data_IF_599772280545
#
_entry.id   IF_599772280545
#
_cell.length_a   1.000
_cell.length_b   1.000
_cell.length_c   1.000
_cell.angle_alpha   90.00
_cell.angle_beta   90.00
_cell.angle_gamma   90.00
#
_symmetry.space_group_name_H-M   'P 1'
#
loop_
_entity.id
_entity.type
_entity.pdbx_description
1 polymer ?
#
# COMPACT_ATOMS: atom_id res chain seq x y z
N UNK A 1 -8.08 -59.58 -5.71
CA UNK A 1 -8.60 -59.03 -6.91
C UNK A 1 -9.79 -57.80 -6.43
N UNK A 2 -8.16 -56.71 -6.46
CA UNK A 2 -8.92 -55.18 -6.09
C UNK A 2 -10.33 -54.60 -7.42
N UNK A 3 -11.17 -54.35 -7.09
CA UNK A 3 -12.02 -54.21 -7.84
C UNK A 3 -11.92 -52.38 -8.21
N UNK A 4 -11.21 -52.08 -9.08
CA UNK A 4 -10.88 -50.08 -8.98
C UNK A 4 -12.30 -49.73 -10.27
N UNK A 5 -13.10 -49.03 -9.50
CA UNK A 5 -14.00 -48.63 -10.35
C UNK A 5 -13.53 -47.18 -10.95
N UNK A 6 -13.93 -47.16 -12.08
CA UNK A 6 -13.71 -46.09 -12.90
C UNK A 6 -14.24 -44.58 -12.26
N UNK A 7 -13.38 -43.78 -11.58
CA UNK A 7 -14.79 -42.55 -11.72
C UNK A 7 -14.27 -42.14 -12.89
N UNK A 8 -15.21 -41.72 -13.50
CA UNK A 8 -15.64 -40.99 -15.10
C UNK A 8 -16.40 -39.83 -14.53
N UNK A 9 -15.50 -38.61 -14.25
CA UNK A 9 -15.43 -37.06 -14.25
C UNK A 9 -15.78 -36.78 -15.13
N UNK A 10 -17.62 -36.61 -15.44
CA UNK A 10 -18.02 -36.12 -16.47
C UNK A 10 -17.82 -34.67 -16.14
N UNK A 11 -17.36 -33.88 -16.80
CA UNK A 11 -17.51 -32.50 -16.83
C UNK A 11 -18.53 -32.10 -17.71
N UNK A 12 -19.71 -32.39 -16.62
CA UNK A 12 -21.43 -31.17 -16.51
C UNK A 12 -20.66 -29.65 -16.52
N UNK A 13 -20.57 -29.17 -17.89
CA UNK A 13 -20.88 -27.66 -17.67
C UNK A 13 -21.97 -27.16 -16.90
N UNK A 14 -22.23 -27.12 -15.85
CA UNK A 14 -22.91 -26.50 -14.64
C UNK A 14 -23.35 -24.76 -15.41
N UNK A 15 -24.28 -24.79 -16.19
CA UNK A 15 -24.61 -23.16 -16.78
C UNK A 15 -24.95 -22.71 -15.71
N UNK A 16 -24.56 -21.73 -14.67
CA UNK A 16 -24.96 -21.31 -13.41
C UNK A 16 -25.71 -20.02 -13.93
N UNK A 17 -26.92 -19.75 -13.43
CA UNK A 17 -27.71 -18.50 -13.89
C UNK A 17 -27.12 -17.60 -14.02
N UNK A 18 -27.49 -16.21 -14.85
CA UNK A 18 -26.84 -15.04 -15.37
C UNK A 18 -26.39 -14.43 -13.86
N UNK A 19 -27.26 -14.13 -13.41
CA UNK A 19 -27.36 -13.18 -11.75
C UNK A 19 -26.26 -13.83 -10.69
N UNK A 20 -26.26 -14.78 -10.74
CA UNK A 20 -25.18 -16.04 -10.03
C UNK A 20 -23.50 -15.43 -10.10
N UNK A 21 -23.51 -15.62 -11.83
CA UNK A 21 -22.43 -15.06 -12.03
C UNK A 21 -22.21 -13.64 -11.97
N UNK A 22 -23.30 -12.91 -12.08
CA UNK A 22 -22.97 -11.13 -11.68
C UNK A 22 -22.48 -10.94 -10.23
N UNK A 23 -23.28 -12.06 -9.72
CA UNK A 23 -22.62 -11.55 -8.03
C UNK A 23 -21.16 -12.20 -7.75
N UNK A 24 -20.68 -13.20 -8.52
CA UNK A 24 -19.29 -13.54 -8.49
C UNK A 24 -18.55 -12.59 -9.14
N UNK A 25 -18.82 -12.07 -10.24
CA UNK A 25 -17.66 -11.12 -10.25
C UNK A 25 -17.68 -9.82 -9.64
N UNK A 26 -19.05 -9.57 -9.30
CA UNK A 26 -18.77 -8.24 -7.99
C UNK A 26 -18.06 -8.43 -6.71
N UNK A 27 -18.02 -9.96 -6.50
CA UNK A 27 -17.16 -10.21 -5.35
C UNK A 27 -15.65 -10.49 -5.79
N UNK A 28 -15.53 -11.27 -6.71
CA UNK A 28 -14.01 -11.24 -7.41
C UNK A 28 -13.59 -9.58 -7.57
N UNK A 29 -14.37 -8.53 -7.98
CA UNK A 29 -14.05 -7.09 -7.93
C UNK A 29 -13.87 -6.46 -6.87
N UNK A 30 -14.66 -6.32 -5.59
CA UNK A 30 -14.69 -6.51 -4.59
C UNK A 30 -13.63 -6.97 -3.78
N UNK A 31 -12.95 -7.73 -4.12
CA UNK A 31 -11.73 -8.88 -3.47
C UNK A 31 -10.14 -7.52 -3.82
N UNK A 32 -10.37 -6.50 -4.57
CA UNK A 32 -8.75 -5.93 -4.52
C UNK A 32 -9.66 -4.60 -3.87
N UNK A 33 -8.34 -3.58 -3.06
CA UNK A 33 -8.82 -2.04 -2.42
C UNK A 33 -9.01 -1.95 -3.79
N UNK A 34 -9.71 -0.71 -3.61
CA UNK A 34 -10.15 0.43 -4.23
C UNK A 34 -9.11 1.03 -5.16
N UNK A 35 -7.94 1.47 -4.11
CA UNK A 35 -6.78 1.97 -4.39
C UNK A 35 -6.20 1.22 -5.37
N UNK A 36 -5.76 -0.20 -5.51
CA UNK A 36 -5.31 -1.22 -6.03
C UNK A 36 -6.31 -1.14 -7.44
N UNK A 37 -7.53 -0.97 -7.32
CA UNK A 37 -8.48 -1.19 -8.95
C UNK A 37 -8.00 0.34 -9.86
N UNK A 38 -8.35 1.14 -9.11
CA UNK A 38 -7.14 2.43 -10.07
C UNK A 38 -6.05 2.31 -10.62
N UNK A 39 -5.17 2.08 -9.85
CA UNK A 39 -3.75 1.90 -10.09
C UNK A 39 -4.06 0.76 -11.37
N UNK A 40 -4.60 -0.29 -11.56
CA UNK A 40 -4.86 -1.17 -11.96
C UNK A 40 -5.39 -0.69 -13.46
N UNK A 41 -6.27 0.25 -13.14
CA UNK A 41 -7.16 0.89 -14.41
C UNK A 41 -6.15 1.58 -15.39
N UNK A 42 -5.32 2.31 -14.54
CA UNK A 42 -4.69 3.19 -14.84
C UNK A 42 -3.22 2.49 -15.93
N UNK A 43 -3.02 1.23 -15.18
CA UNK A 43 -1.97 0.35 -15.85
C UNK A 43 -2.39 -0.15 -17.20
N UNK A 44 -3.45 -0.91 -17.18
CA UNK A 44 -3.94 -1.83 -18.49
C UNK A 44 -4.18 -0.23 -19.76
N UNK A 45 -4.95 0.82 -19.03
CA UNK A 45 -4.81 2.47 -20.13
C UNK A 45 -3.57 2.35 -20.89
N UNK A 46 -2.41 2.53 -19.97
CA UNK A 46 -1.45 2.49 -20.49
C UNK A 46 -0.61 1.35 -21.39
N UNK A 47 -1.12 0.16 -20.91
CA UNK A 47 -0.77 -1.38 -21.78
C UNK A 47 -1.39 -0.60 -23.60
N UNK A 48 -3.40 -0.90 -22.83
CA UNK A 48 -3.97 -0.70 -23.92
C UNK A 48 -3.28 0.29 -25.09
N UNK A 49 -2.90 1.29 -24.61
CA UNK A 49 -2.35 2.26 -25.59
C UNK A 49 -1.61 2.25 -26.21
N UNK A 50 -0.26 1.99 -25.12
CA UNK A 50 1.01 1.27 -26.51
C UNK A 50 0.32 0.37 -27.17
N UNK A 51 -0.37 -0.82 -26.70
CA UNK A 51 -0.35 -1.71 -28.24
C UNK A 51 -1.05 -1.58 -29.22
N UNK A 52 -2.11 -0.24 -29.22
CA UNK A 52 -2.82 0.40 -30.14
C UNK A 52 -1.78 0.92 -30.92
N UNK A 53 -0.79 1.77 -30.46
CA UNK A 53 0.16 2.40 -31.14
C UNK A 53 1.02 1.69 -31.85
N UNK A 54 1.46 0.38 -31.62
CA UNK A 54 1.87 -0.74 -32.48
C UNK A 54 0.91 -1.43 -33.31
N UNK A 55 -0.33 -1.35 -33.12
CA UNK A 55 -1.39 -2.77 -34.19
C UNK A 55 -1.31 -3.54 -33.61
N UNK A 56 -1.41 -3.73 -32.50
CA UNK A 56 -1.59 -5.57 -31.52
C UNK A 56 -2.48 -5.00 -30.37
N UNK A 57 -3.51 -6.28 -30.22
CA UNK A 57 -4.22 -6.36 -29.25
C UNK A 57 -3.93 -6.36 -27.81
N UNK A 58 -4.63 -5.81 -26.55
CA UNK A 58 -4.13 -5.37 -25.37
C UNK A 58 -5.06 -6.64 -24.95
N UNK A 59 -6.05 -6.81 -25.56
CA UNK A 59 -6.47 -8.28 -24.96
C UNK A 59 -7.67 -9.03 -25.72
N UNK A 60 -7.42 -10.08 -26.08
CA UNK A 60 -6.42 -11.01 -25.42
C UNK A 60 -5.10 -10.58 -25.86
N UNK A 61 -4.36 -10.41 -24.91
CA UNK A 61 -2.62 -10.59 -25.47
C UNK A 61 -1.58 -11.36 -25.65
N UNK A 62 -0.88 -11.62 -26.24
CA UNK A 62 -0.05 -12.36 -26.19
C UNK A 62 0.90 -12.47 -25.22
N UNK A 63 1.76 -13.27 -25.08
CA UNK A 63 2.84 -13.16 -24.38
C UNK A 63 4.24 -12.84 -24.88
N UNK A 64 4.39 -12.71 -26.13
CA UNK A 64 5.19 -11.14 -26.48
C UNK A 64 4.76 -10.31 -26.83
N UNK A 65 3.93 -9.85 -26.72
CA UNK A 65 3.19 -8.49 -26.50
C UNK A 65 3.56 -7.86 -25.35
N UNK A 66 3.34 -8.47 -24.27
CA UNK A 66 3.28 -8.57 -22.82
C UNK A 66 4.68 -8.05 -22.44
N UNK A 67 5.66 -9.33 -22.99
CA UNK A 67 7.48 -9.17 -22.69
C UNK A 67 7.52 -7.78 -23.30
N UNK A 68 7.65 -7.34 -25.08
CA UNK A 68 7.78 -6.41 -25.68
C UNK A 68 7.33 -4.74 -24.93
N UNK A 69 6.62 -4.99 -24.23
CA UNK A 69 5.43 -3.48 -23.57
C UNK A 69 6.44 -3.31 -22.06
N UNK A 70 6.62 -4.42 -21.30
CA UNK A 70 7.55 -4.77 -20.00
C UNK A 70 8.79 -4.15 -20.50
N UNK A 71 9.87 -4.69 -21.64
CA UNK A 71 11.12 -4.26 -22.57
C UNK A 71 10.83 -2.41 -22.36
N UNK A 72 9.89 -1.99 -23.38
CA UNK A 72 9.64 -1.17 -23.71
C UNK A 72 9.54 -0.10 -22.19
N UNK A 73 9.07 -0.02 -21.02
CA UNK A 73 9.05 0.12 -20.26
C UNK A 73 10.24 0.59 -18.79
N UNK A 74 11.03 -1.41 -19.24
CA UNK A 74 12.58 -1.04 -18.43
C UNK A 74 13.39 0.48 -19.27
N UNK A 75 12.96 -0.37 -20.35
CA UNK A 75 13.95 1.06 -21.66
C UNK A 75 14.17 2.77 -21.52
N UNK A 76 11.99 3.00 -21.02
CA UNK A 76 11.77 4.04 -20.58
C UNK A 76 12.38 4.54 -19.56
N UNK A 77 13.19 3.55 -18.72
CA UNK A 77 13.70 4.14 -17.27
C UNK A 77 12.82 3.94 -15.76
N UNK A 78 11.79 3.44 -16.40
CA UNK A 78 10.63 2.69 -14.96
C UNK A 78 10.98 1.40 -14.23
N UNK A 79 10.50 1.81 -12.77
CA UNK A 79 11.03 0.97 -11.88
C UNK A 79 10.26 0.21 -12.09
N UNK A 80 11.31 -1.64 -11.54
CA UNK A 80 10.85 -2.35 -11.41
C UNK A 80 9.98 -2.64 -10.61
N UNK A 81 9.29 -1.80 -9.41
CA UNK A 81 8.00 -2.19 -9.03
C UNK A 81 7.12 -1.87 -9.62
N UNK A 82 6.90 -0.59 -10.58
CA UNK A 82 6.28 -0.57 -11.52
C UNK A 82 6.11 -1.32 -12.19
N UNK A 83 6.63 -1.87 -13.15
CA UNK A 83 6.91 -3.00 -14.62
C UNK A 83 5.95 -4.44 -13.57
N UNK A 84 6.72 -4.30 -12.49
CA UNK A 84 5.41 -5.45 -11.62
C UNK A 84 4.14 -5.16 -11.38
N UNK A 85 3.83 -4.23 -11.25
CA UNK A 85 2.80 -4.11 -11.13
C UNK A 85 1.37 -3.75 -11.91
N UNK A 86 2.07 -3.27 -12.91
CA UNK A 86 1.33 -2.99 -14.39
C UNK A 86 1.37 -4.92 -15.09
N UNK A 87 2.16 -5.81 -15.04
CA UNK A 87 2.11 -7.28 -15.55
C UNK A 87 0.59 -7.17 -14.42
N UNK A 88 1.23 -6.96 -13.14
CA UNK A 88 0.02 -7.59 -12.96
C UNK A 88 -1.73 -6.98 -12.76
N UNK A 89 -1.32 -5.78 -13.27
CA UNK A 89 -2.81 -5.20 -14.12
C UNK A 89 -3.46 -6.21 -15.52
N UNK A 90 -2.43 -6.30 -16.06
CA UNK A 90 -2.64 -7.35 -17.47
C UNK A 90 -3.14 -8.73 -17.02
N UNK A 91 -2.36 -9.35 -16.12
CA UNK A 91 -2.83 -10.23 -15.99
C UNK A 91 -3.99 -10.26 -14.88
N UNK A 92 -4.53 -9.21 -14.21
CA UNK A 92 -5.87 -9.03 -13.81
C UNK A 92 -7.09 -8.86 -14.57
N UNK A 93 -6.62 -7.78 -15.97
CA UNK A 93 -7.18 -7.54 -16.82
C UNK A 93 -8.33 -8.90 -17.68
N UNK A 94 -6.69 -10.11 -17.98
CA UNK A 94 -7.29 -11.26 -19.04
C UNK A 94 -8.05 -12.18 -17.83
N UNK A 95 -7.65 -12.04 -16.60
CA UNK A 95 -8.68 -13.08 -15.18
C UNK A 95 -10.14 -12.28 -15.77
N UNK A 96 -10.21 -10.66 -15.63
CA UNK A 96 -11.75 -10.46 -15.38
C UNK A 96 -12.51 -10.90 -16.89
N UNK A 97 -11.59 -11.05 -18.13
CA UNK A 97 -12.70 -11.47 -19.16
C UNK A 97 -12.24 -12.93 -19.60
N UNK A 98 -12.28 -13.77 -18.48
CA UNK A 98 -11.78 -15.20 -18.56
C UNK A 98 -11.20 -15.27 -19.69
N UNK A 99 -9.94 -14.91 -19.60
CA UNK A 99 -8.91 -15.29 -20.20
C UNK A 99 -7.51 -15.67 -20.15
N UNK A 100 -7.02 -16.78 -20.62
CA UNK A 100 -5.29 -16.83 -19.79
C UNK A 100 -4.54 -15.75 -19.52
N UNK A 101 -3.81 -15.91 -18.87
CA UNK A 101 -2.91 -15.16 -18.09
C UNK A 101 -1.75 -15.15 -19.09
N UNK A 102 -0.87 -14.14 -19.63
CA UNK A 102 -0.11 -14.02 -20.89
C UNK A 102 1.15 -13.66 -19.64
N UNK A 103 1.32 -13.75 -18.98
CA UNK A 103 2.46 -13.11 -18.09
C UNK A 103 2.90 -14.32 -17.12
N UNK A 104 1.94 -15.32 -17.32
CA UNK A 104 2.14 -16.87 -16.77
C UNK A 104 2.99 -18.07 -17.72
N UNK A 105 3.61 -17.33 -19.06
CA UNK A 105 4.22 -17.47 -19.80
C UNK A 105 6.28 -17.58 -19.72
N UNK A 106 6.62 -18.38 -19.88
CA UNK A 106 8.22 -18.19 -19.87
C UNK A 106 8.83 -16.88 -19.96
N UNK A 107 8.50 -17.06 -21.33
CA UNK A 107 9.09 -15.35 -21.96
C UNK A 107 9.07 -14.17 -21.02
N UNK A 108 7.93 -14.21 -20.76
CA UNK A 108 7.63 -13.04 -19.59
C UNK A 108 7.83 -12.83 -18.62
N UNK A 109 8.37 -14.16 -17.57
CA UNK A 109 9.13 -14.40 -16.74
C UNK A 109 10.77 -14.52 -16.79
N UNK A 110 11.18 -14.89 -17.68
CA UNK A 110 12.26 -14.68 -18.06
C UNK A 110 13.01 -13.01 -18.12
N UNK A 111 11.94 -11.88 -19.02
CA UNK A 111 12.19 -10.61 -19.55
C UNK A 111 11.91 -10.01 -17.66
N UNK A 112 11.02 -10.38 -16.85
CA UNK A 112 10.74 -9.80 -15.73
C UNK A 112 12.04 -10.34 -14.78
N UNK A 113 12.72 -10.89 -15.26
CA UNK A 113 14.08 -11.51 -13.79
C UNK A 113 15.49 -10.92 -14.96
N UNK A 114 15.06 -10.59 -15.82
CA UNK A 114 16.03 -9.37 -16.30
C UNK A 114 16.26 -8.54 -16.58
N UNK A 115 14.75 -8.07 -16.29
CA UNK A 115 14.76 -6.89 -15.42
C UNK A 115 15.46 -6.41 -14.73
N UNK A 116 14.86 -7.17 -13.58
CA UNK A 116 14.92 -6.98 -12.31
C UNK A 116 16.61 -7.45 -12.01
N UNK A 117 17.40 -7.94 -12.97
CA UNK A 117 18.85 -7.98 -12.70
C UNK A 117 19.93 -7.02 -13.25
N UNK A 118 19.07 -6.32 -14.24
CA UNK A 118 19.68 -5.16 -14.54
C UNK A 118 20.00 -4.07 -13.68
N UNK A 119 21.13 -3.53 -13.20
CA UNK A 119 21.29 -2.19 -12.27
C UNK A 119 20.29 -0.95 -13.03
N UNK A 120 19.17 -1.26 -12.29
CA UNK A 120 18.38 -0.05 -12.48
C UNK A 120 18.59 1.11 -11.43
N UNK A 121 18.40 2.01 -12.21
CA UNK A 121 18.75 3.53 -10.99
C UNK A 121 18.16 3.11 -9.42
N UNK A 122 19.19 3.24 -8.90
CA UNK A 122 19.30 3.01 -7.12
C UNK A 122 17.91 3.27 -6.93
N UNK A 123 17.14 2.65 -5.98
CA UNK A 123 15.50 3.44 -5.48
C UNK A 123 16.25 4.51 -4.60
N UNK A 124 16.04 5.41 -5.08
CA UNK A 124 16.49 6.96 -4.36
C UNK A 124 15.48 6.96 -3.01
N UNK A 125 15.90 5.99 -1.93
CA UNK A 125 14.93 6.47 -0.79
C UNK A 125 14.81 8.39 -0.53
N UNK A 126 13.90 8.13 0.23
CA UNK A 126 13.66 9.78 1.05
C UNK A 126 14.22 9.91 1.88
N UNK A 127 14.97 10.87 2.50
CA UNK A 127 15.83 11.08 3.84
C UNK A 127 14.57 11.19 4.54
N UNK A 128 15.19 10.58 5.78
CA UNK A 128 14.13 10.33 6.83
C UNK A 128 13.64 11.42 7.42
N UNK A 129 12.67 12.04 7.47
CA UNK A 129 12.35 13.25 8.30
C UNK A 129 12.58 13.39 10.13
N UNK A 130 13.61 14.11 10.70
CA UNK A 130 13.82 14.23 11.85
C UNK A 130 12.97 15.02 12.76
N UNK A 131 12.85 15.16 13.55
CA UNK A 131 12.58 16.44 14.67
C UNK A 131 12.93 17.47 14.15
N UNK A 132 14.20 18.31 14.03
CA UNK A 132 14.38 19.23 12.93
C UNK A 132 13.76 19.61 11.69
N UNK A 133 13.66 18.87 10.49
CA UNK A 133 13.24 18.55 9.45
C UNK A 133 11.53 19.40 10.01
N UNK A 134 11.00 18.82 10.61
CA UNK A 134 9.51 18.70 10.87
C UNK A 134 9.18 20.04 11.41
N UNK A 135 10.43 20.32 12.64
CA UNK A 135 10.02 21.90 13.23
C UNK A 135 10.41 23.01 11.76
N UNK A 136 11.39 22.61 11.17
CA UNK A 136 11.63 23.44 9.78
C UNK A 136 10.37 23.77 8.74
N UNK A 137 9.37 22.51 8.43
CA UNK A 137 8.46 22.61 8.21
C UNK A 137 7.09 23.48 8.82
N UNK A 138 7.20 22.88 9.61
CA UNK A 138 6.28 23.76 10.66
C UNK A 138 6.35 25.48 10.75
N UNK A 139 7.47 26.06 10.60
CA UNK A 139 7.81 27.22 10.60
C UNK A 139 7.43 28.17 9.91
N UNK A 140 7.06 27.03 8.35
CA UNK A 140 6.60 27.75 7.04
C UNK A 140 5.15 27.27 6.67
N UNK A 141 4.32 26.72 7.70
CA UNK A 141 2.84 26.66 7.71
C UNK A 141 2.63 27.83 7.89
N UNK A 142 1.51 28.76 7.25
CA UNK A 142 0.25 29.88 6.94
C UNK A 142 -0.35 29.74 8.41
N UNK A 143 -0.51 30.90 8.90
CA UNK A 143 -1.49 30.99 9.43
C UNK A 143 -2.97 30.43 8.75
N UNK A 144 -4.05 30.63 9.97
CA UNK A 144 -5.65 30.16 9.03
C UNK A 144 -5.71 28.78 9.47
N UNK A 145 -7.17 28.07 8.87
CA UNK A 145 -7.52 26.68 9.22
C UNK A 145 -6.64 25.69 8.48
N UNK A 146 -6.20 25.87 6.98
CA UNK A 146 -5.87 25.59 6.19
C UNK A 146 -4.25 24.91 7.04
N UNK A 147 -3.74 25.94 7.61
CA UNK A 147 -2.01 25.37 7.87
C UNK A 147 -2.41 25.05 9.63
N UNK A 148 -3.55 25.46 10.21
CA UNK A 148 -4.16 24.36 11.44
C UNK A 148 -4.03 22.78 11.39
N UNK A 149 -4.72 22.77 10.06
CA UNK A 149 -5.38 21.22 9.61
C UNK A 149 -3.38 20.60 9.15
N UNK A 150 -2.77 21.69 7.78
CA UNK A 150 -1.33 21.21 7.56
C UNK A 150 -0.66 20.91 9.09
N UNK A 151 -0.66 21.79 9.93
CA UNK A 151 0.00 21.35 11.16
C UNK A 151 -0.26 20.08 12.31
N UNK A 152 -1.16 19.95 12.27
CA UNK A 152 -2.23 18.95 12.37
C UNK A 152 -1.61 17.58 11.86
N UNK A 153 -1.85 17.14 10.61
CA UNK A 153 -1.42 16.53 9.65
C UNK A 153 0.07 16.22 10.19
N UNK A 154 0.70 17.29 9.90
CA UNK A 154 2.69 16.79 9.91
C UNK A 154 2.56 16.61 11.44
N UNK A 155 1.92 16.83 12.37
CA UNK A 155 2.17 16.45 13.89
C UNK A 155 2.11 15.02 14.23
N UNK A 156 0.79 14.74 13.66
CA UNK A 156 0.06 13.55 13.79
C UNK A 156 0.66 12.32 13.29
N UNK A 157 1.17 13.23 12.15
CA UNK A 157 1.93 11.77 10.89
C UNK A 157 3.37 11.34 11.23
N UNK A 158 3.80 12.28 11.83
CA UNK A 158 5.61 11.88 12.25
C UNK A 158 5.29 11.20 13.53
N UNK A 159 4.17 11.94 14.63
CA UNK A 159 4.55 10.98 15.92
C UNK A 159 4.12 9.71 16.01
N UNK A 160 2.77 9.62 14.83
CA UNK A 160 2.14 8.15 15.09
C UNK A 160 2.52 7.37 13.61
N UNK A 161 3.66 7.19 12.90
CA UNK A 161 4.06 7.25 12.22
C UNK A 161 2.97 6.80 11.00
N UNK A 162 2.26 7.31 10.85
CA UNK A 162 0.71 6.75 10.17
C UNK A 162 1.61 6.63 9.02
N UNK A 163 0.47 5.94 7.82
CA UNK A 163 0.30 5.97 6.43
C UNK A 163 -0.47 7.31 6.25
N UNK A 164 -0.28 7.68 5.10
CA UNK A 164 -1.39 8.67 4.18
C UNK A 164 -2.38 8.39 3.94
N UNK A 165 -3.32 7.41 4.25
CA UNK A 165 -4.25 6.83 3.94
C UNK A 165 -5.06 6.47 5.67
N UNK A 166 -4.37 6.63 6.10
CA UNK A 166 -4.40 5.89 7.73
C UNK A 166 -5.20 7.80 8.49
N UNK A 167 -4.21 8.55 7.92
CA UNK A 167 -4.31 9.82 8.25
C UNK A 167 -5.27 10.70 7.47
N UNK A 168 -5.66 10.52 6.03
CA UNK A 168 -6.91 10.66 5.61
C UNK A 168 -8.14 10.31 5.57
N UNK A 169 -8.26 8.97 6.47
CA UNK A 169 -9.43 8.39 7.01
C UNK A 169 -9.69 8.72 8.21
N UNK A 170 -8.85 9.67 9.46
CA UNK A 170 -9.20 10.12 10.87
C UNK A 170 -10.50 10.75 10.73
N UNK A 171 -10.97 10.62 11.72
CA UNK A 171 -12.73 11.68 11.97
C UNK A 171 -11.80 11.93 13.66
N UNK A 172 -12.75 13.22 13.63
CA UNK A 172 -12.23 13.86 15.07
C UNK A 172 -12.71 13.14 16.36
N UNK A 173 -13.75 12.20 16.25
CA UNK A 173 -14.21 11.11 17.00
C UNK A 173 -12.95 9.84 17.48
N UNK A 174 -12.31 9.41 16.49
CA UNK A 174 -11.13 8.90 16.70
C UNK A 174 -10.09 9.22 17.16
N UNK A 175 -9.84 10.27 17.72
CA UNK A 175 -9.07 11.32 18.55
C UNK A 175 -10.01 11.31 20.07
N UNK A 176 -8.88 10.67 21.03
CA UNK A 176 -9.09 10.66 22.12
C UNK A 176 -8.03 11.32 23.02
N UNK A 177 -8.43 12.07 24.33
CA UNK A 177 -7.21 12.00 24.99
C UNK A 177 -6.78 11.59 26.12
N UNK A 178 -5.39 11.31 26.11
CA UNK A 178 -4.49 10.17 27.62
C UNK A 178 -3.40 10.93 28.26
N UNK A 179 -3.42 10.25 29.08
CA UNK A 179 -2.26 11.06 30.28
C UNK A 179 -1.00 10.69 29.40
N UNK A 180 -0.58 10.05 28.29
CA UNK A 180 0.41 9.94 27.95
C UNK A 180 0.67 10.73 26.69
N UNK A 181 -0.27 11.29 26.01
CA UNK A 181 -0.64 11.72 25.09
C UNK A 181 -2.00 11.84 24.25
N UNK A 182 -2.12 11.41 22.91
CA UNK A 182 -3.18 11.40 22.27
C UNK A 182 -3.24 10.25 21.64
N UNK A 183 -4.54 9.23 22.33
CA UNK A 183 -5.08 7.93 21.47
C UNK A 183 -5.61 8.38 20.07
N UNK A 184 -5.07 7.37 19.23
CA UNK A 184 -6.11 7.58 17.66
C UNK A 184 -6.29 5.89 17.27
N UNK A 185 -7.62 6.32 16.83
CA UNK A 185 -8.06 5.27 16.54
C UNK A 185 -7.82 4.36 15.24
N UNK A 186 -7.33 4.29 14.56
CA UNK A 186 -7.28 3.09 13.29
C UNK A 186 -8.06 2.35 13.16
N UNK A 187 -8.95 2.65 12.03
CA UNK A 187 -10.33 1.69 11.82
C UNK A 187 -10.42 1.23 10.36
N UNK A 188 -9.53 1.44 9.72
CA UNK A 188 -8.58 0.84 8.69
C UNK A 188 -6.68 0.73 8.13
N UNK A 189 -6.41 -0.35 7.74
CA UNK A 189 -5.10 0.07 7.43
C UNK A 189 -4.77 -0.92 6.55
N UNK A 190 -3.78 -0.94 5.98
CA UNK A 190 -3.32 -1.13 4.56
C UNK A 190 -3.45 -3.01 4.90
N UNK A 191 -3.01 -3.18 5.97
CA UNK A 191 -2.93 -5.35 6.36
C UNK A 191 -4.21 -5.61 7.25
N UNK A 192 -5.38 -4.77 7.51
CA UNK A 192 -6.54 -4.81 7.95
C UNK A 192 -7.78 -4.03 6.92
N UNK A 193 -7.69 -4.26 5.99
CA UNK A 193 -8.76 -3.42 5.12
C UNK A 193 -9.52 -3.91 4.97
N UNK A 194 -10.74 -4.89 6.14
CA UNK A 194 -11.89 -5.25 6.30
C UNK A 194 -11.89 -4.91 7.55
N UNK A 195 -10.46 -4.53 8.26
CA UNK A 195 -11.54 -3.71 9.69
C UNK A 195 -11.82 -4.62 10.38
N UNK A 196 -11.46 -6.53 10.71
CA UNK A 196 -11.77 -7.64 11.63
C UNK A 196 -11.17 -7.82 12.47
N UNK A 197 -9.60 -7.51 11.89
CA UNK A 197 -8.44 -7.32 13.30
C UNK A 197 -9.15 -7.67 14.74
N UNK A 198 -8.24 -8.35 15.46
CA UNK A 198 -8.81 -8.81 16.63
C UNK A 198 -8.98 -7.38 17.75
N UNK A 199 -8.72 -6.39 17.14
CA UNK A 199 -8.45 -5.02 18.25
C UNK A 199 -8.34 -4.19 16.57
N UNK A 200 -9.41 -3.28 16.84
CA UNK A 200 -9.11 -1.73 16.15
C UNK A 200 -7.92 -1.25 17.08
N UNK A 201 -6.95 -1.01 15.97
CA UNK A 201 -5.53 -1.21 16.11
C UNK A 201 -5.63 0.79 16.99
N UNK A 202 -5.48 1.16 17.81
CA UNK A 202 -5.15 1.88 19.09
C UNK A 202 -3.96 2.78 19.37
N UNK A 203 -3.35 3.63 18.18
CA UNK A 203 -1.90 3.60 18.71
C UNK A 203 -1.88 5.15 19.54
N UNK A 204 -1.49 4.71 21.10
CA UNK A 204 -1.19 6.17 21.61
C UNK A 204 0.61 6.72 21.07
N UNK A 205 0.12 8.07 20.89
CA UNK A 205 0.46 9.03 19.98
C UNK A 205 1.43 10.25 21.28
N UNK A 206 2.98 9.58 21.78
CA UNK A 206 3.38 10.31 22.62
C UNK A 206 3.13 12.03 21.83
N UNK A 207 2.99 12.59 23.18
CA UNK A 207 3.02 14.04 23.06
C UNK A 207 4.82 14.38 22.82
N UNK A 208 5.39 14.70 21.94
CA UNK A 208 6.62 15.41 22.29
C UNK A 208 6.10 17.03 23.02
N UNK A 209 6.60 17.43 24.28
CA UNK A 209 6.70 18.33 25.25
C UNK A 209 5.24 18.97 24.56
N UNK A 210 4.25 19.23 25.21
CA UNK A 210 3.06 19.74 25.73
C UNK A 210 2.10 20.45 24.62
N UNK A 211 1.99 19.23 23.74
CA UNK A 211 0.58 20.10 22.94
C UNK A 211 -0.40 19.56 22.84
N UNK A 212 -0.46 20.94 23.93
CA UNK A 212 -2.35 21.08 23.82
C UNK A 212 -2.45 21.65 22.85
N UNK A 213 -2.99 20.58 21.89
CA UNK A 213 -4.39 21.34 21.16
C UNK A 213 -5.47 21.63 21.92
N UNK A 214 -5.28 23.04 21.62
CA UNK A 214 -6.04 24.06 21.96
C UNK A 214 -7.52 24.48 21.32
N UNK A 215 -8.23 23.68 22.51
CA UNK A 215 -10.01 24.14 22.29
C UNK A 215 -10.21 25.76 22.13
N UNK A 216 -8.42 26.25 22.36
CA UNK A 216 -8.52 27.37 22.18
C UNK A 216 -7.42 28.67 21.82
N UNK A 217 -7.48 28.67 20.44
CA UNK A 217 -6.47 28.80 19.30
C UNK A 217 -5.38 29.81 19.63
N UNK A 218 -4.40 29.69 20.41
CA UNK A 218 -3.08 29.92 20.35
C UNK A 218 -2.29 29.02 20.87
N UNK A 219 -0.87 29.04 19.78
CA UNK A 219 0.12 28.17 19.93
C UNK A 219 1.55 29.25 20.84
N UNK A 220 1.74 28.39 21.54
CA UNK A 220 2.83 29.31 22.58
C UNK A 220 3.94 28.26 22.02
N UNK A 221 5.36 28.43 22.15
CA UNK A 221 6.66 27.84 21.37
C UNK A 221 7.31 27.73 23.33
N UNK A 222 7.35 26.14 22.98
CA UNK A 222 8.02 25.77 24.32
C UNK A 222 9.82 26.29 23.99
N UNK A 223 9.78 26.78 25.05
CA UNK A 223 11.15 27.16 25.79
C UNK A 223 11.73 26.41 26.56
N UNK A 224 12.05 25.38 26.69
CA UNK A 224 12.78 24.68 27.36
C UNK A 224 12.74 23.30 27.12
N UNK A 225 13.51 22.85 26.37
CA UNK A 225 14.22 21.24 25.97
C UNK A 225 15.08 20.54 27.50
N UNK A 226 14.27 19.79 28.49
CA UNK A 226 14.78 19.61 29.20
C UNK A 226 15.63 18.19 28.78
N UNK A 227 16.84 17.97 29.08
CA UNK A 227 17.95 16.77 28.39
C UNK A 227 17.04 15.77 29.11
N UNK A 228 16.77 14.51 27.65
CA UNK A 228 16.67 13.12 28.51
C UNK A 228 18.00 12.25 28.55
N UNK A 229 18.07 12.23 30.04
CA UNK A 229 19.17 10.75 29.84
C UNK A 229 18.22 9.64 29.96
N UNK A 230 18.61 8.83 28.87
CA UNK A 230 18.71 7.96 28.48
C UNK A 230 19.20 6.84 29.20
N UNK A 231 18.03 6.19 30.19
CA UNK A 231 18.52 5.02 31.17
C UNK A 231 18.99 3.98 29.78
N UNK A 232 19.53 3.44 29.93
CA UNK A 232 20.21 1.97 29.76
C UNK A 232 19.79 1.05 30.70
N UNK A 233 18.71 0.03 30.14
CA UNK A 233 18.62 -1.21 31.03
C UNK A 233 19.94 -2.26 31.02
N UNK A 234 20.86 -2.18 31.90
CA UNK A 234 21.83 -3.00 31.93
C UNK A 234 21.47 -4.15 32.21
N UNK A 235 21.61 -5.39 31.19
CA UNK A 235 21.65 -6.66 31.08
C UNK A 235 22.64 -7.22 32.23
N UNK A 236 21.77 -8.23 33.35
CA UNK A 236 22.35 -8.89 34.17
C UNK A 236 22.92 -10.08 33.63
N UNK A 237 23.86 -10.73 33.53
CA UNK A 237 25.06 -11.70 33.50
C UNK A 237 24.08 -12.64 33.88
N UNK A 238 24.04 -14.08 33.69
CA UNK A 238 23.88 -14.99 34.39
C UNK A 238 25.31 -15.69 34.22
N UNK A 239 25.93 -15.84 35.71
CA UNK A 239 27.52 -17.12 35.57
C UNK A 239 27.12 -18.46 35.60
N UNK A 240 28.34 -18.66 35.54
CA UNK A 240 28.40 -20.10 35.00
C UNK A 240 27.76 -21.33 36.29
N UNK A 241 27.36 -22.70 35.46
CA UNK A 241 27.16 -23.60 36.37
C UNK A 241 28.01 -24.71 36.09
N UNK A 242 28.46 -25.42 37.34
CA UNK A 242 29.31 -26.74 37.02
C UNK A 242 29.17 -27.42 36.39
#
# INVERSE_FOLDING_TARGET
MADTLPVEFREEVVKLPADALALVRDYQRASKASATVRAYKSDAAAFSAWCAGHGVSSLPASPETVAAFLSHEASAGRASSTIGRRLAAIAYAHKLADLPDPGAHETVHAVIKGIRRRPHMEVRQKTAATAEVLTAMLSHVPAGLAGKRDRALLGLGFAGAFRRSELAALLVSDLTDHADGMRVLIRRSKTDQEGRGPRRQSRTVGMFGRWRCCRAGSWLPASRMGRYSGRSRGRAGSGPRR
#
